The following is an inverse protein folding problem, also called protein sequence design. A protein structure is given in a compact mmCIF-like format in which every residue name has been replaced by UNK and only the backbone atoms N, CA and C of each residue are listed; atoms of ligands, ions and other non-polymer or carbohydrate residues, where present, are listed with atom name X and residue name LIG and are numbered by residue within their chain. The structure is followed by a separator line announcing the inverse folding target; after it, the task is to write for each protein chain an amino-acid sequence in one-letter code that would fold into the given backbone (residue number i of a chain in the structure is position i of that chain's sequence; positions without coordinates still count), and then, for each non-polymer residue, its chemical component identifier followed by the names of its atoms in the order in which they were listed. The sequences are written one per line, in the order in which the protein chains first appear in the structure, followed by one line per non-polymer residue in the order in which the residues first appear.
data_IF_151920703364
#
_entry.id   IF_151920703364
#
_cell.length_a   1.000
_cell.length_b   1.000
_cell.length_c   1.000
_cell.angle_alpha   90.00
_cell.angle_beta   90.00
_cell.angle_gamma   90.00
#
_symmetry.space_group_name_H-M   'P 1'
#
loop_
_entity.id
_entity.type
_entity.pdbx_description
1 polymer ?
#
# COMPACT_ATOMS: atom_id res chain seq x y z
N UNK A 1 18.65 -19.53 1.82
CA UNK A 1 18.76 -18.20 2.44
C UNK A 1 16.87 -18.34 1.82
N UNK A 2 15.54 -18.30 3.03
CA UNK A 2 14.48 -17.52 2.16
C UNK A 2 14.08 -15.97 1.95
N UNK A 3 13.61 -16.00 0.82
CA UNK A 3 12.56 -15.00 0.04
C UNK A 3 11.59 -14.75 1.03
N UNK A 4 11.52 -14.33 2.09
CA UNK A 4 10.56 -13.76 3.27
C UNK A 4 9.01 -12.72 2.29
N UNK A 5 9.69 -12.24 1.29
CA UNK A 5 8.57 -11.24 0.71
C UNK A 5 9.69 -10.64 -0.47
N UNK A 6 8.90 -11.07 -1.02
CA UNK A 6 8.88 -10.45 -2.66
C UNK A 6 8.26 -9.08 -2.93
N UNK A 7 8.78 -8.00 -3.37
CA UNK A 7 7.79 -6.88 -3.54
C UNK A 7 7.23 -7.30 -5.04
N UNK A 8 5.82 -6.90 -5.26
CA UNK A 8 5.20 -7.35 -6.58
C UNK A 8 6.17 -6.65 -7.64
N UNK A 9 6.35 -5.75 -8.11
CA UNK A 9 7.18 -4.88 -9.03
C UNK A 9 8.91 -4.52 -9.28
N UNK A 10 9.01 -5.61 -8.03
CA UNK A 10 10.67 -5.19 -8.21
C UNK A 10 11.50 -6.06 -9.27
N UNK A 11 12.52 -5.76 -9.05
CA UNK A 11 13.72 -7.16 -10.09
C UNK A 11 13.56 -8.06 -9.92
N UNK A 12 13.34 -8.45 -8.44
CA UNK A 12 13.38 -10.19 -8.25
C UNK A 12 11.94 -10.73 -8.81
N UNK A 13 10.76 -10.32 -8.64
CA UNK A 13 9.65 -10.49 -9.21
C UNK A 13 9.47 -10.82 -10.74
N UNK A 14 10.23 -9.56 -11.02
CA UNK A 14 10.41 -9.69 -12.81
C UNK A 14 11.15 -10.96 -13.24
N UNK A 15 12.42 -11.21 -12.34
CA UNK A 15 12.95 -12.93 -12.83
C UNK A 15 12.46 -13.44 -11.96
N UNK A 16 10.58 -13.89 -11.70
CA UNK A 16 10.66 -15.08 -11.48
C UNK A 16 10.26 -15.11 -10.23
N UNK A 17 11.36 -14.49 -9.15
CA UNK A 17 11.27 -15.12 -7.74
C UNK A 17 10.46 -14.38 -7.07
N UNK A 18 9.75 -16.14 -6.02
CA UNK A 18 8.41 -15.30 -4.90
C UNK A 18 8.65 -15.60 -3.83
N UNK A 19 7.67 -15.55 -2.96
CA UNK A 19 7.89 -15.60 -1.59
C UNK A 19 8.15 -17.23 -1.42
N UNK A 20 8.91 -17.63 -0.12
CA UNK A 20 9.11 -18.97 0.03
C UNK A 20 10.27 -19.66 -0.70
N UNK A 21 10.59 -18.87 -2.08
CA UNK A 21 11.84 -19.18 -2.33
C UNK A 21 13.47 -19.01 -1.88
N UNK A 22 14.03 -20.50 -1.52
CA UNK A 22 15.43 -20.25 -1.29
C UNK A 22 16.72 -19.78 -1.93
N UNK A 23 17.09 -18.56 -2.10
CA UNK A 23 18.15 -18.48 -2.89
C UNK A 23 19.30 -19.33 -2.09
N UNK A 24 20.13 -20.08 -3.21
CA UNK A 24 20.97 -20.93 -2.75
C UNK A 24 22.61 -20.74 -3.12
N UNK A 25 22.26 -19.64 -4.43
CA UNK A 25 23.91 -19.63 -4.44
C UNK A 25 23.54 -18.05 -5.54
N UNK A 26 24.32 -17.02 -5.33
CA UNK A 26 24.50 -16.28 -6.33
C UNK A 26 26.02 -16.10 -6.87
N UNK A 27 25.79 -15.54 -8.34
CA UNK A 27 27.39 -15.72 -9.54
C UNK A 27 28.11 -16.95 -9.66
N UNK A 28 27.44 -17.91 -8.94
CA UNK A 28 28.16 -19.62 -8.84
C UNK A 28 28.56 -19.73 -7.46
N UNK A 29 28.51 -18.65 -6.97
CA UNK A 29 29.11 -18.98 -5.44
C UNK A 29 27.99 -19.18 -4.57
N UNK A 30 27.90 -20.64 -3.91
CA UNK A 30 26.67 -20.90 -2.88
C UNK A 30 26.53 -20.07 -1.43
N UNK A 31 25.76 -19.50 -0.98
CA UNK A 31 24.95 -19.11 -0.13
C UNK A 31 24.91 -19.52 0.92
N UNK A 32 25.20 -19.09 2.46
CA UNK A 32 25.08 -20.07 3.71
C UNK A 32 24.25 -19.01 4.41
N UNK A 33 24.82 -17.49 4.39
CA UNK A 33 24.26 -16.77 5.12
C UNK A 33 23.38 -15.24 4.41
N UNK A 34 22.75 -14.88 4.82
CA UNK A 34 21.74 -13.65 4.68
C UNK A 34 23.21 -12.44 4.17
N UNK A 35 23.84 -12.26 4.95
CA UNK A 35 24.78 -11.28 4.81
C UNK A 35 25.62 -11.21 3.03
N UNK A 36 25.61 -12.70 2.52
CA UNK A 36 26.42 -12.66 1.62
C UNK A 36 25.92 -12.49 0.28
N UNK A 37 24.83 -12.76 0.86
CA UNK A 37 23.70 -11.67 -0.99
C UNK A 37 23.63 -10.16 -1.02
N UNK A 38 23.69 -10.12 0.26
CA UNK A 38 23.17 -8.66 0.43
C UNK A 38 24.78 -7.73 0.23
N UNK A 39 25.78 -8.50 0.51
CA UNK A 39 26.99 -8.04 0.24
C UNK A 39 27.30 -7.66 -1.31
N UNK A 40 26.90 -8.80 -1.94
CA UNK A 40 27.08 -9.31 -3.43
C UNK A 40 26.08 -7.97 -4.38
N UNK A 41 24.84 -8.25 -3.83
CA UNK A 41 24.20 -7.42 -3.93
C UNK A 41 24.45 -5.91 -3.85
N UNK A 42 25.09 -5.25 -2.96
CA UNK A 42 25.67 -3.86 -2.62
C UNK A 42 26.77 -3.50 -3.70
N UNK A 43 27.66 -4.70 -3.71
CA UNK A 43 29.32 -4.57 -4.73
C UNK A 43 28.83 -4.32 -5.81
N UNK A 44 27.59 -5.56 -6.41
CA UNK A 44 27.04 -5.05 -7.91
C UNK A 44 26.68 -3.81 -8.47
N UNK A 45 25.80 -2.96 -7.52
CA UNK A 45 25.37 -1.80 -7.51
C UNK A 45 24.23 -1.55 -8.68
N UNK A 46 23.51 -0.84 -8.86
CA UNK A 46 22.59 -0.45 -9.68
C UNK A 46 22.58 -0.86 -11.06
N UNK A 47 22.14 -1.37 -12.31
CA UNK A 47 22.53 -0.95 -13.73
C UNK A 47 22.67 -2.86 -14.31
N UNK A 48 24.07 -3.49 -12.96
CA UNK A 48 24.12 -5.01 -12.76
C UNK A 48 23.51 -6.07 -13.34
N UNK A 49 23.61 -6.83 -13.38
CA UNK A 49 22.74 -8.59 -13.05
C UNK A 49 23.54 -9.07 -12.19
N UNK A 50 22.68 -9.59 -11.29
CA UNK A 50 23.24 -10.91 -10.48
C UNK A 50 22.60 -12.04 -10.79
N UNK A 51 23.40 -13.15 -11.10
CA UNK A 51 22.74 -14.19 -11.35
C UNK A 51 22.44 -15.41 -9.94
N UNK A 52 21.32 -15.84 -9.65
CA UNK A 52 21.16 -16.52 -8.64
C UNK A 52 20.42 -17.39 -8.86
N UNK A 53 20.69 -18.23 -8.12
CA UNK A 53 20.20 -19.82 -8.14
C UNK A 53 19.44 -20.28 -6.69
N UNK A 54 17.87 -20.13 -7.20
CA UNK A 54 17.17 -20.16 -6.35
C UNK A 54 16.48 -21.67 -6.43
N UNK A 55 15.51 -22.19 -5.49
CA UNK A 55 15.23 -23.40 -4.93
C UNK A 55 13.41 -23.39 -4.75
N UNK A 56 12.67 -24.35 -5.72
CA UNK A 56 10.98 -23.97 -5.30
C UNK A 56 11.03 -25.31 -5.14
N UNK A 57 10.05 -25.57 -4.19
CA UNK A 57 9.30 -27.51 -4.67
C UNK A 57 10.39 -28.14 -4.56
N UNK A 58 12.03 -28.41 -4.11
CA UNK A 58 12.39 -29.38 -4.14
C UNK A 58 13.54 -28.78 -6.00
N UNK A 59 13.14 -28.08 -6.82
CA UNK A 59 13.60 -27.86 -7.88
C UNK A 59 14.74 -26.28 -7.79
N UNK A 60 15.89 -26.64 -8.40
CA UNK A 60 16.40 -25.08 -8.69
C UNK A 60 16.09 -24.87 -10.04
N UNK A 61 16.16 -23.35 -9.89
CA UNK A 61 15.98 -22.61 -10.96
C UNK A 61 16.96 -21.73 -11.10
N UNK A 62 17.93 -21.17 -12.55
CA UNK A 62 18.72 -19.94 -12.91
C UNK A 62 17.68 -18.45 -12.76
N UNK A 63 17.98 -17.45 -12.33
CA UNK A 63 17.30 -16.47 -12.24
C UNK A 63 18.19 -15.09 -12.54
N UNK A 64 17.95 -13.96 -13.33
CA UNK A 64 19.12 -13.28 -13.40
C UNK A 64 18.10 -11.89 -13.21
N UNK A 65 17.95 -10.98 -12.12
CA UNK A 65 17.56 -10.18 -11.90
C UNK A 65 18.19 -9.08 -12.32
N UNK A 66 17.84 -7.76 -12.80
CA UNK A 66 18.61 -6.54 -13.08
C UNK A 66 18.51 -5.61 -11.96
N UNK A 67 19.56 -5.06 -10.82
CA UNK A 67 19.58 -4.69 -10.02
C UNK A 67 19.43 -2.94 -10.27
N UNK A 68 17.92 -2.35 -9.30
CA UNK A 68 18.17 -0.90 -9.39
C UNK A 68 18.77 -0.51 -8.49
N UNK A 69 18.40 0.63 -8.47
CA UNK A 69 18.64 2.14 -7.66
C UNK A 69 17.67 1.43 -6.26
N UNK A 70 18.24 1.31 -4.40
CA UNK A 70 17.54 1.17 -3.74
C UNK A 70 16.86 1.82 -3.65
N UNK A 71 15.27 2.07 -3.65
CA UNK A 71 14.21 3.40 -3.55
C UNK A 71 13.94 3.05 -2.09
N UNK A 72 13.25 4.09 -1.81
CA UNK A 72 13.18 4.84 -0.21
C UNK A 72 11.94 3.94 0.26
N UNK A 73 11.67 3.91 1.30
CA UNK A 73 10.25 3.00 1.80
C UNK A 73 9.21 3.67 1.09
N UNK A 74 8.59 4.72 0.53
CA UNK A 74 7.54 4.87 0.07
C UNK A 74 7.38 4.40 -1.24
N UNK A 75 8.83 4.43 -1.96
CA UNK A 75 8.32 3.85 -3.69
C UNK A 75 8.40 2.25 -3.12
N UNK A 76 9.23 1.84 -2.31
CA UNK A 76 9.46 0.26 -2.32
C UNK A 76 7.32 -0.12 -2.35
N UNK A 77 6.87 0.59 -1.43
CA UNK A 77 5.46 0.21 -0.75
C UNK A 77 4.25 0.67 -1.94
N UNK A 78 4.59 1.83 -3.03
CA UNK A 78 4.27 1.86 -4.28
C UNK A 78 4.56 0.37 -5.32
N UNK A 79 5.72 0.63 -5.25
CA UNK A 79 6.27 -1.07 -6.18
C UNK A 79 5.47 -2.03 -5.23
N UNK A 80 4.88 -2.36 -4.04
CA UNK A 80 4.16 -3.41 -3.81
C UNK A 80 3.31 -3.59 -3.52
N UNK A 81 2.38 -2.50 -3.81
CA UNK A 81 0.64 -2.30 -3.25
C UNK A 81 0.24 -1.95 -4.90
N UNK A 82 0.45 -1.40 -5.39
CA UNK A 82 -0.20 -1.11 -7.18
C UNK A 82 -0.46 -1.81 -7.48
N UNK A 83 -1.51 -2.34 -8.35
CA UNK A 83 -2.14 -3.30 -9.32
C UNK A 83 -1.85 -4.28 -8.58
N UNK A 84 -2.20 -4.61 -7.19
CA UNK A 84 -2.56 -5.61 -6.62
C UNK A 84 -4.16 -5.36 -6.02
N UNK A 85 -4.39 -6.45 -5.38
CA UNK A 85 -5.86 -6.17 -5.02
C UNK A 85 -6.08 -5.53 -3.82
N UNK A 86 -6.85 -4.33 -3.39
CA UNK A 86 -6.38 -3.82 -1.80
C UNK A 86 -6.69 -5.26 -0.66
N UNK A 87 -5.82 -5.05 -0.07
CA UNK A 87 -5.78 -6.37 1.51
C UNK A 87 -7.04 -5.63 2.30
N UNK A 88 -7.89 -7.01 2.27
CA UNK A 88 -8.89 -7.38 3.58
C UNK A 88 -8.89 -6.42 4.80
N UNK A 89 -9.98 -5.69 5.39
CA UNK A 89 -10.11 -5.39 6.57
C UNK A 89 -10.02 -6.81 7.86
N UNK A 90 -9.05 -6.05 8.57
CA UNK A 90 -8.97 -7.54 10.43
C UNK A 90 -10.12 -6.16 10.83
N UNK A 91 -10.55 -6.59 11.69
CA UNK A 91 -11.41 -6.01 12.49
C UNK A 91 -11.41 -4.53 12.97
N UNK A 92 -12.13 -3.50 12.80
CA UNK A 92 -12.22 -2.45 12.62
C UNK A 92 -13.27 -2.30 13.89
N UNK A 93 -13.35 -1.37 14.53
CA UNK A 93 -14.20 -0.30 15.08
C UNK A 93 -14.58 1.16 15.03
N UNK A 94 -16.10 1.29 14.63
CA UNK A 94 -16.76 2.12 13.86
C UNK A 94 -16.47 3.37 14.69
N UNK A 95 -15.73 4.67 14.24
CA UNK A 95 -15.38 5.68 14.66
C UNK A 95 -16.57 6.77 14.63
N UNK A 96 -17.22 6.98 12.93
CA UNK A 96 -18.25 7.88 12.08
C UNK A 96 -18.20 7.21 10.86
N UNK A 97 -19.97 7.25 11.09
CA UNK A 97 -20.45 6.92 9.36
C UNK A 97 -20.32 5.23 9.81
N UNK A 98 -20.74 4.47 8.49
CA UNK A 98 -20.81 3.12 8.17
C UNK A 98 -19.39 3.01 7.59
N UNK A 99 -18.67 2.29 8.19
CA UNK A 99 -17.60 1.45 7.90
C UNK A 99 -18.05 -0.20 7.29
N UNK A 100 -18.35 -0.64 6.59
CA UNK A 100 -18.44 -2.35 6.34
C UNK A 100 -17.66 -2.92 6.96
N UNK A 101 -17.96 -4.14 7.04
CA UNK A 101 -16.92 -5.19 7.91
C UNK A 101 -15.62 -6.01 6.97
N UNK A 102 -16.10 -5.95 5.11
CA UNK A 102 -14.97 -6.51 4.98
C UNK A 102 -14.79 -5.22 3.81
N UNK A 103 -13.51 -4.81 2.96
CA UNK A 103 -13.43 -4.04 1.83
C UNK A 103 -14.20 -4.62 0.87
N UNK A 104 -14.40 -6.08 0.29
CA UNK A 104 -14.93 -6.77 -0.86
C UNK A 104 -16.71 -6.36 -0.87
N UNK A 105 -17.08 -5.12 0.18
CA UNK A 105 -18.45 -4.83 0.16
C UNK A 105 -18.26 -3.48 -0.45
N UNK A 106 -17.28 -2.76 -0.65
CA UNK A 106 -17.00 -2.01 -1.45
C UNK A 106 -16.78 -1.77 -3.38
N UNK A 107 -16.33 -2.80 -3.56
CA UNK A 107 -16.97 -3.09 -5.10
C UNK A 107 -17.57 -2.96 -5.64
N UNK A 108 -17.58 -2.11 -7.01
CA UNK A 108 -18.28 -1.40 -8.03
C UNK A 108 -18.76 0.14 -7.56
N UNK A 109 -17.70 0.27 -5.88
CA UNK A 109 -17.50 1.88 -5.82
C UNK A 109 -15.83 2.15 -5.93
N UNK A 110 -15.60 3.75 -5.99
CA UNK A 110 -13.35 3.64 -6.17
C UNK A 110 -13.64 4.19 -5.01
N UNK A 111 -12.57 3.78 -4.11
CA UNK A 111 -12.14 3.98 -2.82
C UNK A 111 -11.07 4.74 -2.38
N UNK A 112 -10.94 5.97 -2.09
CA UNK A 112 -9.88 6.60 -0.98
C UNK A 112 -9.42 5.92 0.15
N UNK A 113 -9.12 5.14 0.37
CA UNK A 113 -8.90 5.09 2.15
C UNK A 113 -7.59 5.64 2.57
N UNK A 114 -7.29 6.43 3.61
CA UNK A 114 -6.67 7.18 4.30
C UNK A 114 -6.51 6.97 5.54
N UNK A 115 -4.71 6.61 5.59
CA UNK A 115 -4.47 6.30 6.88
C UNK A 115 -4.11 7.62 8.14
N UNK A 116 -4.55 8.02 8.90
CA UNK A 116 -4.60 9.09 9.90
C UNK A 116 -4.09 8.80 11.20
N UNK A 117 -4.00 9.76 12.13
CA UNK A 117 -3.64 9.90 13.54
C UNK A 117 -3.98 11.47 13.52
N UNK A 118 -4.67 11.13 14.96
CA UNK A 118 -5.23 11.96 15.79
C UNK A 118 -3.78 13.26 16.37
N UNK A 119 -2.87 12.98 16.40
CA UNK A 119 -1.08 13.68 16.68
C UNK A 119 -0.92 14.24 15.39
N UNK A 120 -1.18 13.52 14.04
CA UNK A 120 -0.59 13.92 12.89
C UNK A 120 -1.21 15.23 12.14
N UNK A 121 -0.52 16.16 12.61
CA UNK A 121 -0.52 17.70 11.81
C UNK A 121 -0.64 17.44 10.43
N UNK A 122 0.00 17.21 9.63
CA UNK A 122 -0.34 17.05 8.28
C UNK A 122 -1.51 16.29 6.90
N UNK A 123 -1.86 15.21 8.63
CA UNK A 123 -3.32 14.13 8.15
C UNK A 123 -4.92 15.54 8.28
N UNK A 124 -4.22 16.02 9.69
CA UNK A 124 -5.25 17.23 9.68
C UNK A 124 -5.37 18.86 8.39
N UNK A 125 -4.22 18.67 7.62
CA UNK A 125 -4.39 19.43 6.68
C UNK A 125 -4.99 18.62 5.42
N UNK A 126 -4.73 17.41 5.33
CA UNK A 126 -5.75 16.55 4.53
C UNK A 126 -7.10 16.62 4.36
N UNK A 127 -7.50 16.32 5.48
CA UNK A 127 -8.99 16.07 6.22
C UNK A 127 -9.96 16.89 5.16
N UNK A 128 -9.83 17.95 5.28
CA UNK A 128 -11.23 18.93 4.50
C UNK A 128 -11.33 18.53 2.84
N UNK A 129 -9.40 18.02 2.51
CA UNK A 129 -9.55 17.73 1.25
C UNK A 129 -10.63 16.73 0.76
N UNK A 130 -10.20 15.84 1.74
CA UNK A 130 -10.84 14.09 1.62
C UNK A 130 -12.18 14.19 1.69
N UNK A 131 -12.58 15.23 2.48
CA UNK A 131 -13.92 15.89 2.77
C UNK A 131 -14.53 16.47 1.50
N UNK A 132 -13.92 17.44 0.74
CA UNK A 132 -14.48 18.14 -0.51
C UNK A 132 -14.68 16.79 -1.73
N UNK A 133 -14.01 15.87 -1.66
CA UNK A 133 -13.51 14.67 -2.43
C UNK A 133 -15.26 13.96 -2.55
N UNK A 134 -15.22 13.81 -1.23
CA UNK A 134 -16.63 12.52 -1.02
C UNK A 134 -17.58 13.20 -1.09
N UNK A 135 -17.59 14.38 -0.60
CA UNK A 135 -18.79 15.41 -0.95
C UNK A 135 -19.40 15.47 -2.43
N UNK A 136 -17.85 16.01 -3.12
CA UNK A 136 -18.35 16.05 -4.66
C UNK A 136 -18.67 14.66 -5.52
N UNK A 137 -18.06 13.74 -4.90
CA UNK A 137 -18.29 12.55 -5.78
C UNK A 137 -18.56 10.88 -4.94
N UNK A 138 -19.49 11.01 -3.81
CA UNK A 138 -20.03 9.81 -3.41
C UNK A 138 -21.23 9.95 -3.95
N UNK A 139 -22.16 10.66 -4.82
CA UNK A 139 -23.02 10.49 -5.98
C UNK A 139 -22.93 9.28 -6.82
N UNK A 140 -21.47 9.82 -7.36
CA UNK A 140 -20.68 9.41 -8.46
C UNK A 140 -20.05 7.43 -8.10
N UNK A 141 -20.18 7.07 -6.75
CA UNK A 141 -19.31 6.06 -6.76
C UNK A 141 -18.20 5.94 -5.43
N UNK A 142 -17.63 7.21 -4.96
CA UNK A 142 -16.49 7.63 -4.37
C UNK A 142 -17.25 7.49 -2.92
N UNK A 143 -16.28 6.31 -2.19
CA UNK A 143 -16.46 6.23 -1.24
C UNK A 143 -15.14 6.72 -0.50
N UNK A 144 -14.69 7.86 0.70
CA UNK A 144 -13.59 7.73 1.74
C UNK A 144 -13.74 7.36 2.73
N UNK A 145 -12.99 6.60 3.45
CA UNK A 145 -12.47 5.91 4.70
C UNK A 145 -11.11 6.54 4.88
N UNK A 146 -11.14 6.86 6.35
CA UNK A 146 -10.27 7.35 7.31
C UNK A 146 -9.84 6.11 8.12
N UNK A 147 -8.67 5.28 8.26
CA UNK A 147 -8.59 4.38 9.06
C UNK A 147 -7.25 5.14 10.41
N UNK A 148 -7.50 4.73 11.72
CA UNK A 148 -6.48 5.32 12.53
C UNK A 148 -6.25 4.11 13.45
N UNK A 149 -5.33 4.38 14.21
CA UNK A 149 -4.67 3.14 15.13
C UNK A 149 -5.10 3.96 16.75
N UNK A 150 -5.74 5.06 16.72
CA UNK A 150 -5.80 6.09 17.63
C UNK A 150 -7.83 5.21 18.20
N UNK A 151 -7.58 5.30 20.00
CA UNK A 151 -8.65 4.31 20.53
C UNK A 151 -10.21 5.33 19.87
N UNK A 152 -11.23 4.70 19.55
CA UNK A 152 -12.64 5.52 19.26
C UNK A 152 -12.96 6.95 19.83
N UNK A 153 -12.59 6.98 21.15
CA UNK A 153 -12.95 8.29 21.42
C UNK A 153 -12.37 9.49 21.03
N UNK A 154 -10.94 9.10 20.92
CA UNK A 154 -9.95 10.53 20.65
C UNK A 154 -10.30 10.79 18.96
N UNK A 155 -10.23 9.11 18.38
CA UNK A 155 -10.84 9.48 17.30
C UNK A 155 -12.15 10.41 16.60
N UNK A 156 -13.20 9.86 17.34
CA UNK A 156 -14.66 10.61 17.24
C UNK A 156 -14.31 12.19 17.86
N UNK A 157 -13.78 12.52 18.81
CA UNK A 157 -13.79 14.30 18.94
C UNK A 157 -12.51 14.50 17.75
N UNK A 158 -11.84 14.33 17.37
CA UNK A 158 -10.90 14.73 16.04
C UNK A 158 -11.92 14.69 14.98
N UNK A 159 -12.36 13.41 14.69
CA UNK A 159 -12.99 13.68 13.35
C UNK A 159 -14.52 14.71 13.08
N UNK A 160 -15.14 15.12 14.49
CA UNK A 160 -16.06 16.06 14.55
C UNK A 160 -15.24 17.22 14.48
N UNK A 161 -14.33 17.72 15.10
CA UNK A 161 -13.68 18.74 15.64
C UNK A 161 -12.99 19.44 13.74
N UNK A 162 -12.79 18.52 13.14
CA UNK A 162 -11.84 18.61 11.46
C UNK A 162 -13.17 18.19 10.45
N UNK A 163 -14.82 18.20 11.10
CA UNK A 163 -15.78 17.76 10.55
C UNK A 163 -15.29 17.20 9.17
N UNK A 164 -15.05 15.81 9.65
CA UNK A 164 -14.88 14.91 8.31
C UNK A 164 -16.53 14.23 8.01
N UNK A 165 -16.35 14.65 7.01
CA UNK A 165 -18.13 13.91 6.32
C UNK A 165 -17.92 13.00 5.51
N UNK A 166 -16.72 11.66 6.15
CA UNK A 166 -16.84 10.43 5.58
C UNK A 166 -16.45 9.45 6.33
N UNK A 167 -16.42 8.06 6.33
CA UNK A 167 -16.63 6.94 7.30
C UNK A 167 -15.44 7.16 7.99
N UNK A 168 -15.40 6.73 9.46
CA UNK A 168 -14.48 6.83 10.16
C UNK A 168 -14.25 5.60 10.96
N UNK A 169 -12.78 4.39 10.92
CA UNK A 169 -13.00 3.24 11.77
C UNK A 169 -11.51 3.29 12.91
N UNK A 170 -11.16 2.74 13.87
CA UNK A 170 -10.64 2.03 14.38
C UNK A 170 -9.84 1.22 14.49
N UNK A 171 -8.61 0.86 13.75
CA UNK A 171 -7.56 -0.05 13.91
C UNK A 171 -6.88 -0.03 15.09
N UNK A 172 -7.37 -0.46 16.80
CA UNK A 172 -6.59 -0.81 17.56
C UNK A 172 -5.52 -1.54 17.47
N UNK A 173 -5.88 -2.83 16.48
CA UNK A 173 -5.12 -3.87 16.86
C UNK A 173 -3.73 -3.90 15.64
N UNK A 174 -3.65 -2.74 14.79
CA UNK A 174 -2.34 -2.18 13.68
C UNK A 174 -2.37 -2.97 12.33
N UNK A 175 -3.78 -4.18 12.84
CA UNK A 175 -3.47 -5.23 11.93
C UNK A 175 -3.59 -4.95 10.28
N UNK A 176 -4.66 -4.35 9.93
CA UNK A 176 -5.15 -3.78 8.68
C UNK A 176 -4.38 -2.50 7.83
N UNK A 177 -3.93 -1.49 9.20
CA UNK A 177 -2.52 -1.10 8.63
C UNK A 177 -0.87 -1.42 8.15
N UNK A 178 -1.01 -2.27 9.07
CA UNK A 178 0.10 -3.46 9.04
C UNK A 178 0.37 -4.04 7.70
N UNK A 179 -1.07 -4.76 7.33
CA UNK A 179 -1.40 -5.56 6.66
C UNK A 179 -1.47 -4.28 4.68
N UNK A 180 -1.18 -3.43 4.91
CA UNK A 180 -1.41 -2.28 4.13
C UNK A 180 -0.06 -1.86 4.03
N UNK A 181 1.05 -2.22 5.07
CA UNK A 181 2.49 -1.95 4.93
C UNK A 181 2.50 -0.32 5.39
N UNK A 182 1.74 0.40 6.08
CA UNK A 182 1.39 1.95 6.15
C UNK A 182 2.67 1.84 8.15
N UNK A 183 3.68 3.03 7.20
CA UNK A 183 4.96 3.10 8.05
C UNK A 183 5.06 5.09 8.27
N UNK A 184 4.07 5.37 7.41
CA UNK A 184 4.29 7.09 7.54
C UNK A 184 2.90 7.50 7.39
N UNK A 185 2.05 8.29 8.12
CA UNK A 185 1.23 9.48 8.11
C UNK A 185 0.95 10.63 7.38
N UNK A 186 -0.36 11.15 6.82
CA UNK A 186 -0.71 10.57 5.91
C UNK A 186 -0.49 9.13 4.73
N UNK A 187 -1.35 8.29 4.82
CA UNK A 187 -0.85 7.30 3.90
C UNK A 187 -2.75 7.19 2.87
N UNK A 188 -2.41 7.58 1.64
CA UNK A 188 -3.75 6.91 0.97
C UNK A 188 -3.80 6.25 0.28
N UNK A 189 -4.12 5.44 0.20
CA UNK A 189 -4.70 4.14 -1.47
C UNK A 189 -5.50 4.53 -2.21
N UNK A 190 -5.36 4.84 -3.53
CA UNK A 190 -6.62 4.99 -4.55
C UNK A 190 -6.47 3.95 -4.87
N UNK A 191 -8.36 3.23 -4.83
CA UNK A 191 -8.57 2.24 -5.12
C UNK A 191 -9.95 2.12 -6.34
N UNK A 192 -9.32 1.02 -7.17
CA UNK A 192 -10.23 1.10 -7.94
C UNK A 192 -12.26 0.32 -7.96
N UNK A 193 -12.82 0.37 -9.09
CA UNK A 193 -13.98 -0.74 -8.64
C UNK A 193 -13.64 -2.04 -8.50
N UNK A 194 -12.94 -2.36 -9.27
CA UNK A 194 -12.42 -3.89 -9.11
C UNK A 194 -11.89 -4.55 -7.55
N UNK A 195 -11.78 -3.31 -7.06
CA UNK A 195 -11.18 -3.53 -5.62
C UNK A 195 -9.22 -3.32 -5.76
N UNK A 196 -8.86 -2.80 -7.12
CA UNK A 196 -7.45 -2.80 -7.10
C UNK A 196 -7.05 -1.95 -6.86
N UNK A 197 -5.25 -1.18 -6.41
CA UNK A 197 -4.82 -0.20 -5.61
C UNK A 197 -4.35 0.25 -7.33
N UNK A 198 -4.23 1.87 -7.55
CA UNK A 198 -4.18 2.44 -8.52
C UNK A 198 -3.11 3.43 -8.41
N UNK A 199 -3.19 3.74 -7.14
CA UNK A 199 -1.79 4.49 -6.71
C UNK A 199 -1.80 4.77 -4.96
N UNK A 200 -1.04 5.03 -4.80
CA UNK A 200 -0.66 5.00 -3.11
C UNK A 200 -0.08 6.93 -3.11
N UNK A 201 -0.16 7.53 -1.98
CA UNK A 201 -0.01 9.03 -1.43
C UNK A 201 0.52 8.61 -0.14
N UNK A 202 1.49 8.88 0.28
CA UNK A 202 2.56 9.27 1.25
C UNK A 202 3.25 10.79 1.19
N UNK A 203 2.60 11.19 2.86
CA UNK A 203 2.58 12.17 3.45
C UNK A 203 1.70 13.45 2.60
N UNK A 204 1.73 14.50 3.28
CA UNK A 204 0.95 16.06 2.61
C UNK A 204 1.84 16.71 1.36
N UNK A 205 1.11 16.40 0.04
CA UNK A 205 1.75 17.67 -0.88
C UNK A 205 0.50 18.32 -1.76
N UNK A 206 -0.43 19.57 -1.45
CA UNK A 206 -1.20 20.07 -2.09
C UNK A 206 -0.72 19.85 -3.51
N UNK A 207 0.18 19.88 -3.92
CA UNK A 207 0.56 20.02 -5.85
C UNK A 207 -0.15 18.53 -6.42
N UNK A 208 -0.34 17.34 -5.79
CA UNK A 208 -0.44 16.47 -6.01
C UNK A 208 -2.06 15.81 -5.76
N UNK A 209 -2.55 17.44 -5.57
CA UNK A 209 -4.27 16.99 -5.29
C UNK A 209 -4.80 16.98 -6.81
N UNK A 210 -4.48 17.64 -7.54
CA UNK A 210 -5.18 17.75 -8.88
C UNK A 210 -4.81 16.37 -10.06
N UNK A 211 -3.90 15.60 -9.15
CA UNK A 211 -3.56 14.69 -10.07
C UNK A 211 -4.57 13.23 -9.51
N UNK A 212 -4.85 13.74 -7.79
CA UNK A 212 -5.13 12.10 -7.31
C UNK A 212 -6.68 12.81 -8.15
N UNK A 213 -7.51 13.96 -8.13
CA UNK A 213 -8.35 13.77 -8.41
C UNK A 213 -9.20 13.80 -9.85
N UNK A 214 -7.41 14.01 -10.75
CA UNK A 214 -8.08 13.48 -12.00
C UNK A 214 -8.46 12.05 -12.21
N UNK A 215 -7.35 11.45 -11.48
CA UNK A 215 -7.60 9.62 -11.30
C UNK A 215 -8.40 9.23 -10.68
N UNK A 216 -9.34 10.07 -9.64
CA UNK A 216 -10.63 9.66 -9.11
C UNK A 216 -11.59 9.77 -10.09
N UNK A 217 -11.91 10.78 -10.81
CA UNK A 217 -12.62 10.52 -11.74
C UNK A 217 -12.55 9.66 -12.63
N UNK A 218 -11.11 9.30 -13.38
CA UNK A 218 -10.98 8.36 -14.51
C UNK A 218 -11.92 7.27 -14.02
N UNK A 219 -11.58 6.72 -12.69
CA UNK A 219 -11.86 5.63 -12.01
C UNK A 219 -12.97 5.57 -11.97
N UNK A 220 -13.62 6.45 -11.57
CA UNK A 220 -15.51 6.91 -11.43
C UNK A 220 -16.12 6.70 -12.77
N UNK A 221 -15.37 7.32 -13.58
CA UNK A 221 -15.98 6.99 -15.20
C UNK A 221 -16.09 5.29 -15.67
N UNK A 222 -14.80 4.53 -15.37
CA UNK A 222 -14.97 3.46 -15.67
C UNK A 222 -16.32 2.38 -15.42
N UNK A 223 -16.58 1.49 -15.89
CA UNK A 223 -18.13 0.75 -15.57
C UNK A 223 -18.27 0.14 -14.60
N UNK A 224 -18.72 -0.19 -14.03
CA UNK A 224 -19.01 -0.93 -12.74
C UNK A 224 -18.57 -2.55 -13.20
N UNK A 225 -17.87 -3.30 -12.23
CA UNK A 225 -17.83 -5.25 -12.85
C UNK A 225 -18.90 -5.60 -12.73
#
# INVERSE_FOLDING_TARGET
MVAKHVVTSSPAAKAGIVDGDHVVAADGVPLEEPKQLVARVALAGPGNVVNLRIRRGGQERDVAPTLVPFPGHDQILRLDKIGTFAPGWKPLATVAGTVPANIGALRGNVVLLDFWATWCGPCRLMAPQLSKWHTTYAAQGLRVIGLTTDGVGVATKTAQALSMRYAVASDASESTSAAYGVKALPTMFVIDKKGVIRDVVVGYDPSRHAQVEKLLQALLAEPAP
#
